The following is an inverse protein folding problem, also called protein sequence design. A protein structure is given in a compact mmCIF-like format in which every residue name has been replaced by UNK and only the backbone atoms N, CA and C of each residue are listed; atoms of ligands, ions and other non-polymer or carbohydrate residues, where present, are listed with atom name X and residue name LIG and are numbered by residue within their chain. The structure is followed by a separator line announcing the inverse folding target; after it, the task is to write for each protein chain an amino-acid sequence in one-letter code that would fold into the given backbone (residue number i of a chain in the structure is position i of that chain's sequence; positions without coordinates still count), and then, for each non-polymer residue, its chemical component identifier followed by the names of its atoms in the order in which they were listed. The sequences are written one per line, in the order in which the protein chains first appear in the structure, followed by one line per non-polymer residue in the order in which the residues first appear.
data_IF_676034001205
#
_entry.id   IF_676034001205
#
_cell.length_a   1.000
_cell.length_b   1.000
_cell.length_c   1.000
_cell.angle_alpha   90.00
_cell.angle_beta   90.00
_cell.angle_gamma   90.00
#
_symmetry.space_group_name_H-M   'P 1'
#
loop_
_entity.id
_entity.type
_entity.pdbx_description
1 polymer ?
#
# COMPACT_ATOMS: atom_id res chain seq x y z
N UNK A 1 -42.42 9.02 27.24
CA UNK A 1 -42.74 9.18 26.19
C UNK A 1 -41.54 9.83 25.55
N UNK A 2 -40.48 9.81 25.90
CA UNK A 2 -38.91 10.09 25.68
C UNK A 2 -38.08 9.58 24.80
N UNK A 3 -38.58 8.09 24.70
CA UNK A 3 -37.43 7.03 24.33
C UNK A 3 -37.66 6.44 22.65
N UNK A 4 -38.42 6.96 21.88
CA UNK A 4 -38.71 6.57 21.29
C UNK A 4 -37.76 7.13 19.91
N UNK A 5 -37.69 8.75 20.31
CA UNK A 5 -37.38 9.70 18.86
C UNK A 5 -35.60 9.06 19.02
N UNK A 6 -34.93 8.91 19.44
CA UNK A 6 -33.69 7.81 19.57
C UNK A 6 -33.01 6.88 18.65
N UNK A 7 -34.37 6.18 18.66
CA UNK A 7 -34.26 5.04 17.58
C UNK A 7 -34.41 5.15 16.08
N UNK A 8 -34.99 6.27 16.09
CA UNK A 8 -35.13 6.60 14.12
C UNK A 8 -33.96 7.12 13.46
N UNK A 9 -32.72 7.90 14.85
CA UNK A 9 -31.96 8.20 13.87
C UNK A 9 -30.19 7.05 13.86
N UNK A 10 -30.83 6.24 13.86
CA UNK A 10 -30.20 4.80 13.34
C UNK A 10 -30.30 4.38 12.10
N UNK A 11 -30.47 4.61 11.47
CA UNK A 11 -30.88 3.91 9.89
C UNK A 11 -29.72 3.05 9.59
N UNK A 12 -29.30 2.21 9.82
CA UNK A 12 -28.70 0.82 9.89
C UNK A 12 -28.35 0.93 8.23
N UNK A 13 -27.13 1.15 7.88
CA UNK A 13 -27.20 1.48 6.37
C UNK A 13 -27.63 -0.37 6.15
N UNK A 14 -27.17 -0.73 4.73
CA UNK A 14 -28.06 -2.59 4.95
C UNK A 14 -26.62 -2.93 4.28
N UNK A 15 -25.58 -3.89 4.51
CA UNK A 15 -24.92 -4.33 4.07
C UNK A 15 -24.28 -4.82 3.06
N UNK A 16 -23.46 -3.99 2.71
CA UNK A 16 -23.32 -3.79 1.00
C UNK A 16 -22.61 -5.21 0.48
N UNK A 17 -23.12 -6.53 -0.14
CA UNK A 17 -22.68 -7.38 -0.26
C UNK A 17 -21.66 -7.51 -1.30
N UNK A 18 -21.93 -6.61 -1.91
CA UNK A 18 -21.40 -6.48 -3.62
C UNK A 18 -19.67 -6.23 -3.53
N UNK A 19 -19.58 -4.98 -1.86
CA UNK A 19 -18.66 -4.28 -2.04
C UNK A 19 -17.71 -5.60 -1.07
N UNK A 20 -18.18 -6.36 -0.65
CA UNK A 20 -17.49 -7.69 0.48
C UNK A 20 -17.36 -9.02 -0.46
N UNK A 21 -17.86 -8.69 -1.64
CA UNK A 21 -17.53 -10.01 -2.77
C UNK A 21 -16.58 -9.56 -3.55
N UNK A 22 -16.16 -7.98 -4.35
CA UNK A 22 -15.01 -7.62 -4.58
C UNK A 22 -13.34 -7.63 -3.85
N UNK A 23 -13.86 -7.03 -2.90
CA UNK A 23 -12.75 -7.40 -1.46
C UNK A 23 -12.07 -8.94 -1.54
N UNK A 24 -13.30 -9.87 -1.70
CA UNK A 24 -12.34 -11.45 -1.33
C UNK A 24 -11.86 -11.78 -2.66
N UNK A 25 -12.60 -11.33 -3.84
CA UNK A 25 -11.86 -11.67 -5.53
C UNK A 25 -10.33 -10.86 -5.30
N UNK A 26 -10.45 -9.33 -5.00
CA UNK A 26 -8.53 -9.10 -4.89
C UNK A 26 -8.13 -10.04 -3.98
N UNK A 27 -8.84 -10.19 -2.68
CA UNK A 27 -7.75 -11.12 -2.14
C UNK A 27 -7.25 -12.39 -2.90
N UNK A 28 -8.05 -12.49 -3.52
CA UNK A 28 -7.85 -14.18 -4.01
C UNK A 28 -6.92 -14.12 -5.01
N UNK A 29 -6.70 -12.79 -6.15
CA UNK A 29 -5.77 -12.24 -6.76
C UNK A 29 -4.65 -12.00 -6.23
N UNK A 30 -4.20 -11.26 -5.41
CA UNK A 30 -3.20 -10.98 -4.54
C UNK A 30 -2.28 -12.52 -3.54
N UNK A 31 -3.60 -13.25 -3.15
CA UNK A 31 -2.74 -14.81 -2.98
C UNK A 31 -2.62 -15.18 -3.86
N UNK A 32 -2.33 -15.35 -5.37
CA UNK A 32 -2.75 -16.19 -5.97
C UNK A 32 -1.21 -15.72 -6.47
N UNK A 33 -0.81 -14.35 -6.92
CA UNK A 33 0.61 -13.44 -7.66
C UNK A 33 1.72 -13.91 -6.36
N UNK A 34 1.31 -13.61 -4.87
CA UNK A 34 1.95 -14.16 -3.83
C UNK A 34 2.79 -15.31 -4.06
N UNK A 35 1.62 -16.61 -3.91
CA UNK A 35 1.97 -18.09 -4.44
C UNK A 35 2.81 -18.21 -5.35
N UNK A 36 2.50 -17.51 -6.56
CA UNK A 36 3.61 -17.25 -7.89
C UNK A 36 5.07 -16.85 -7.40
N UNK A 37 5.03 -15.78 -6.78
CA UNK A 37 6.27 -15.09 -6.72
C UNK A 37 7.26 -16.26 -5.40
N UNK A 38 6.70 -17.13 -4.64
CA UNK A 38 7.33 -17.71 -3.68
C UNK A 38 7.87 -18.86 -4.60
N UNK A 39 6.91 -19.34 -5.67
CA UNK A 39 7.53 -20.77 -6.21
C UNK A 39 8.59 -20.44 -7.20
N UNK A 40 8.41 -19.39 -8.02
CA UNK A 40 9.46 -18.30 -8.46
C UNK A 40 10.46 -18.26 -8.14
N UNK A 41 10.41 -18.04 -6.37
CA UNK A 41 12.10 -17.58 -5.34
C UNK A 41 12.57 -19.27 -5.24
N UNK A 42 11.88 -20.27 -4.96
CA UNK A 42 12.24 -21.41 -5.06
C UNK A 42 12.77 -22.63 -6.37
N UNK A 43 12.40 -22.09 -7.25
CA UNK A 43 12.24 -22.42 -8.48
C UNK A 43 13.36 -22.20 -9.46
N UNK A 44 13.99 -20.88 -9.53
CA UNK A 44 15.38 -20.03 -9.86
C UNK A 44 15.90 -19.47 -9.06
N UNK A 45 17.06 -19.37 -9.54
CA UNK A 45 18.57 -19.18 -9.30
C UNK A 45 18.41 -17.84 -8.64
N UNK A 46 19.46 -17.24 -7.22
CA UNK A 46 19.39 -15.72 -6.97
C UNK A 46 20.07 -15.39 -7.63
N UNK A 47 19.53 -14.64 -8.76
CA UNK A 47 20.15 -13.36 -9.38
C UNK A 47 19.07 -12.29 -9.46
N UNK A 48 20.28 -11.69 -10.45
CA UNK A 48 19.70 -10.08 -10.79
C UNK A 48 18.02 -10.05 -11.32
N UNK A 49 18.07 -10.69 -12.09
CA UNK A 49 16.84 -11.27 -12.84
C UNK A 49 15.29 -11.13 -11.79
N UNK A 50 15.91 -12.59 -11.15
CA UNK A 50 14.89 -12.08 -9.69
C UNK A 50 14.51 -11.43 -8.63
N UNK A 51 15.42 -10.39 -8.70
CA UNK A 51 15.43 -9.37 -7.64
C UNK A 51 14.44 -7.98 -8.49
N UNK A 52 14.76 -8.09 -9.66
CA UNK A 52 13.99 -7.27 -10.70
C UNK A 52 12.63 -7.77 -10.54
N UNK A 53 12.15 -9.04 -10.87
CA UNK A 53 11.19 -9.42 -11.22
C UNK A 53 10.28 -9.64 -9.45
N UNK A 54 10.53 -9.52 -8.47
CA UNK A 54 9.88 -9.49 -7.11
C UNK A 54 10.07 -7.98 -6.94
N UNK A 55 10.82 -7.31 -7.04
CA UNK A 55 10.38 -5.54 -6.97
C UNK A 55 9.57 -5.32 -8.19
N UNK A 56 9.01 -5.59 -9.13
CA UNK A 56 7.88 -5.63 -10.22
C UNK A 56 7.33 -5.99 -9.45
N UNK A 57 6.78 -6.91 -9.19
CA UNK A 57 5.24 -8.01 -8.69
C UNK A 57 4.86 -6.66 -7.32
N UNK A 58 5.99 -7.16 -6.67
CA UNK A 58 5.43 -6.18 -5.45
C UNK A 58 5.05 -4.82 -5.78
N UNK A 59 5.73 -4.18 -6.43
CA UNK A 59 4.85 -2.84 -6.58
C UNK A 59 4.00 -3.07 -7.46
N UNK A 60 3.46 -3.64 -8.29
CA UNK A 60 2.08 -4.13 -8.74
C UNK A 60 0.88 -4.65 -7.80
N UNK A 61 1.65 -5.47 -6.82
CA UNK A 61 0.90 -6.34 -5.60
C UNK A 61 0.48 -4.93 -4.59
N UNK A 62 1.13 -3.80 -4.57
CA UNK A 62 0.77 -2.39 -3.95
C UNK A 62 -0.44 -1.40 -4.40
N UNK A 63 0.25 -1.29 -5.86
CA UNK A 63 -0.81 -1.04 -6.49
C UNK A 63 -3.00 -1.19 -6.06
N UNK A 64 -2.75 -2.86 -6.41
CA UNK A 64 -3.72 -3.86 -6.08
C UNK A 64 -4.38 -3.73 -4.82
N UNK A 65 -3.52 -3.70 -4.09
CA UNK A 65 -3.87 -3.31 -2.36
C UNK A 65 -4.61 -2.55 -2.49
N UNK A 66 -3.94 -1.14 -2.86
CA UNK A 66 -4.32 0.47 -2.53
C UNK A 66 -5.58 0.84 -3.33
N UNK A 67 -5.88 0.37 -4.15
CA UNK A 67 -7.07 0.65 -5.20
C UNK A 67 -8.50 0.04 -4.57
N UNK A 68 -8.12 -1.13 -3.97
CA UNK A 68 -9.28 -1.99 -3.35
C UNK A 68 -9.65 -2.37 -1.87
N UNK A 69 -8.54 -2.26 -1.13
CA UNK A 69 -8.55 -2.97 -0.01
C UNK A 69 -8.51 -1.49 0.73
N UNK A 70 -8.03 -0.68 0.36
CA UNK A 70 -7.74 1.12 0.88
C UNK A 70 -8.88 1.79 0.31
N UNK A 71 -9.58 1.54 -0.69
CA UNK A 71 -10.51 2.40 -1.08
C UNK A 71 -10.05 3.64 -1.41
N UNK A 72 -8.61 4.32 -1.69
CA UNK A 72 -8.26 5.36 -1.97
C UNK A 72 -8.65 6.22 -3.52
N UNK A 73 -9.06 5.55 -4.32
CA UNK A 73 -9.17 5.58 -5.69
C UNK A 73 -10.06 6.53 -5.76
N UNK A 74 -11.41 6.32 -4.98
CA UNK A 74 -12.94 7.48 -5.33
C UNK A 74 -12.80 8.08 -4.15
N UNK A 75 -12.73 8.05 -2.97
CA UNK A 75 -13.19 8.94 -2.00
C UNK A 75 -12.00 9.77 -0.59
N UNK A 76 -10.84 8.68 -0.70
CA UNK A 76 -9.60 9.19 0.19
C UNK A 76 -8.01 10.34 -0.16
N UNK A 77 -8.60 10.96 -1.36
CA UNK A 77 -7.19 11.57 -2.31
C UNK A 77 -6.58 12.27 -0.80
N UNK A 78 -7.32 12.71 0.16
CA UNK A 78 -6.60 13.44 1.43
C UNK A 78 -5.38 12.33 1.90
N UNK A 79 -6.45 10.74 2.15
CA UNK A 79 -5.27 9.82 2.63
C UNK A 79 -3.91 9.80 1.90
N UNK A 80 -3.93 9.93 0.53
CA UNK A 80 -3.29 9.43 -0.31
C UNK A 80 -2.09 10.36 0.25
N UNK A 81 -2.31 11.73 -0.16
CA UNK A 81 -1.62 12.62 0.51
C UNK A 81 -1.30 12.41 1.69
N UNK A 82 -1.64 11.90 2.55
CA UNK A 82 -0.76 12.22 3.96
C UNK A 82 0.14 11.17 4.22
N UNK A 83 0.42 9.70 2.84
CA UNK A 83 0.89 9.37 2.64
C UNK A 83 2.34 9.47 2.07
N UNK A 84 2.09 10.01 0.75
CA UNK A 84 2.94 10.59 0.01
C UNK A 84 3.63 11.74 0.47
N UNK A 85 3.49 12.71 1.56
CA UNK A 85 3.88 13.77 1.47
C UNK A 85 5.46 13.35 2.36
N UNK A 86 4.74 12.56 3.71
CA UNK A 86 5.83 11.85 4.32
C UNK A 86 7.44 10.98 3.82
N UNK A 87 6.42 10.30 2.78
CA UNK A 87 7.73 9.98 2.10
C UNK A 87 8.75 10.62 1.04
N UNK A 88 7.70 11.72 0.62
CA UNK A 88 8.92 12.51 -0.08
C UNK A 88 9.48 13.15 0.52
N UNK A 89 9.40 13.95 1.74
CA UNK A 89 10.55 14.30 2.95
C UNK A 89 11.32 13.25 3.48
N UNK A 90 10.68 11.92 3.57
CA UNK A 90 12.06 11.17 4.03
C UNK A 90 12.77 10.45 2.82
N UNK A 91 12.68 10.68 1.06
CA UNK A 91 13.63 10.46 0.84
C UNK A 91 14.27 11.54 0.31
N UNK A 92 13.78 12.92 0.42
CA UNK A 92 14.83 14.28 0.33
C UNK A 92 15.59 14.38 1.62
N UNK A 93 15.30 14.15 2.78
CA UNK A 93 15.89 13.92 3.84
C UNK A 93 17.10 13.01 3.95
N UNK A 94 17.08 11.91 3.42
CA UNK A 94 18.21 10.75 2.99
C UNK A 94 19.08 11.11 2.38
N UNK A 95 18.98 12.13 1.47
CA UNK A 95 19.47 12.58 0.30
C UNK A 95 20.32 14.18 0.84
N UNK A 96 19.66 14.59 1.94
CA UNK A 96 20.31 15.81 2.44
C UNK A 96 20.96 15.67 3.43
N UNK A 97 20.99 14.15 3.95
CA UNK A 97 21.62 13.02 5.11
C UNK A 97 23.19 13.10 4.37
N UNK A 98 22.97 12.19 3.52
CA UNK A 98 23.96 11.99 2.41
C UNK A 98 24.89 12.86 1.94
N UNK A 99 24.51 13.94 1.74
CA UNK A 99 25.50 14.96 1.26
C UNK A 99 25.90 15.73 2.19
N UNK A 100 25.17 16.08 2.79
CA UNK A 100 25.76 16.91 4.21
C UNK A 100 27.50 15.94 4.80
N UNK A 101 26.65 14.73 4.86
CA UNK A 101 27.79 13.52 5.71
C UNK A 101 28.79 13.49 4.67
N UNK A 102 28.90 13.11 3.65
CA UNK A 102 30.04 13.44 2.54
C UNK A 102 30.62 15.00 2.65
N UNK A 103 29.85 16.12 2.68
CA UNK A 103 31.17 17.16 2.89
C UNK A 103 31.40 17.23 3.88
N UNK A 104 31.09 17.01 5.19
CA UNK A 104 31.66 17.11 6.43
C UNK A 104 32.78 16.24 6.00
N UNK A 105 32.50 14.74 6.07
CA UNK A 105 33.56 13.92 5.48
C UNK A 105 34.96 14.30 4.81
N UNK A 106 34.41 14.99 3.66
CA UNK A 106 35.68 15.51 2.91
C UNK A 106 36.60 16.74 3.25
N UNK A 107 35.59 17.64 4.06
CA UNK A 107 36.28 18.89 5.02
C UNK A 107 37.13 18.46 5.98
N UNK A 108 37.06 17.42 7.15
CA UNK A 108 37.83 16.78 7.75
C UNK A 108 39.47 16.37 7.69
N UNK A 109 39.40 16.46 6.05
CA UNK A 109 40.45 15.81 5.72
C UNK A 109 41.57 17.27 4.39
#
# INVERSE_FOLDING_TARGET
MALQENKSALEVIPRDNEKIKKIWKTAGILLAITLVEFVMAFTMDRGLLLYFLFIALTIWKAKYIMMEFMHLGEEAKPLFYSIIVPLIFLVWLVIALVKEGTDIFMMRW
#
